data_IF_156483829045
#
_entry.id   IF_156483829045
#
_cell.length_a   1.000
_cell.length_b   1.000
_cell.length_c   1.000
_cell.angle_alpha   90.00
_cell.angle_beta   90.00
_cell.angle_gamma   90.00
#
_symmetry.space_group_name_H-M   'P 1'
#
loop_
_entity.id
_entity.type
_entity.pdbx_description
1 polymer ?
#
# COMPACT_ATOMS: atom_id res chain seq x y z
N UNK A 1 8.85 -25.98 4.81
CA UNK A 1 9.04 -24.65 3.60
C UNK A 1 8.19 -23.37 4.67
N UNK A 2 8.75 -23.13 5.60
CA UNK A 2 8.45 -21.58 6.81
C UNK A 2 8.73 -20.50 6.69
N UNK A 3 7.57 -19.99 5.59
CA UNK A 3 7.74 -18.12 5.30
C UNK A 3 7.56 -17.56 6.28
N UNK A 4 8.38 -17.38 7.52
CA UNK A 4 8.48 -16.74 8.37
C UNK A 4 8.36 -15.18 8.19
N UNK A 5 7.29 -14.72 7.91
CA UNK A 5 7.22 -13.30 7.65
C UNK A 5 7.30 -12.87 8.97
N UNK A 6 8.06 -12.64 9.77
CA UNK A 6 8.16 -11.99 10.88
C UNK A 6 8.79 -10.90 10.74
N UNK A 7 8.16 -9.51 10.98
CA UNK A 7 8.72 -8.73 12.17
C UNK A 7 8.57 -7.41 11.38
N UNK A 8 7.66 -6.69 10.65
CA UNK A 8 6.97 -5.50 10.57
C UNK A 8 5.27 -5.61 10.68
N UNK A 9 4.54 -6.53 11.45
CA UNK A 9 3.38 -6.15 12.34
C UNK A 9 3.79 -5.07 13.14
N UNK A 10 4.12 -3.57 12.64
CA UNK A 10 4.38 -2.39 13.09
C UNK A 10 3.02 -2.32 13.43
N UNK A 11 2.30 -3.00 15.21
CA UNK A 11 0.87 -2.95 15.07
C UNK A 11 -0.08 -1.68 14.58
N UNK A 12 -0.56 -2.62 13.34
CA UNK A 12 -1.23 -1.34 12.30
C UNK A 12 -2.74 -1.19 13.29
N UNK A 13 -2.78 0.38 13.96
CA UNK A 13 -3.56 0.57 15.35
C UNK A 13 -5.01 1.10 14.71
N UNK A 14 -4.78 0.64 13.35
CA UNK A 14 -6.19 1.57 12.73
C UNK A 14 -6.92 0.42 13.44
N UNK A 15 -8.36 1.14 13.94
CA UNK A 15 -9.89 0.79 13.82
C UNK A 15 -10.27 -0.41 12.57
N UNK A 16 -9.90 0.37 11.50
CA UNK A 16 -10.33 0.02 10.50
C UNK A 16 -9.95 -1.26 9.50
N UNK A 17 -10.61 -2.40 9.07
CA UNK A 17 -10.05 -3.83 8.57
C UNK A 17 -9.53 -3.20 7.45
N UNK A 18 -8.93 -3.62 7.46
CA UNK A 18 -7.80 -3.63 5.55
C UNK A 18 -7.94 -3.09 4.91
N UNK A 19 -9.13 -4.44 4.56
CA UNK A 19 -10.13 -4.48 3.16
C UNK A 19 -10.66 -2.54 3.03
N UNK A 20 -11.21 -2.79 4.07
CA UNK A 20 -12.17 -1.16 3.98
C UNK A 20 -11.34 0.30 4.53
N UNK A 21 -10.19 0.44 4.30
CA UNK A 21 -9.31 1.68 3.94
C UNK A 21 -9.43 1.95 2.80
N UNK A 22 -8.74 3.34 2.59
CA UNK A 22 -8.95 3.83 1.60
C UNK A 22 -7.08 4.19 1.11
N UNK A 23 -6.45 4.18 2.41
CA UNK A 23 -4.96 4.31 1.77
C UNK A 23 -4.13 3.15 2.60
N UNK A 24 -3.16 2.58 1.80
CA UNK A 24 -2.38 1.27 2.74
C UNK A 24 -0.88 1.59 2.36
N UNK A 25 -0.41 1.00 3.56
CA UNK A 25 1.11 0.94 2.72
C UNK A 25 1.51 0.29 1.69
N UNK A 26 2.55 0.06 0.57
CA UNK A 26 2.45 -0.85 -0.32
C UNK A 26 2.47 -2.21 0.19
N UNK A 27 3.05 -2.75 0.80
CA UNK A 27 2.84 -4.49 1.52
C UNK A 27 1.94 -4.31 1.89
N UNK A 28 0.68 -3.75 2.71
CA UNK A 28 -0.61 -3.57 2.75
C UNK A 28 -1.38 -3.60 1.56
N UNK A 29 -1.32 -2.97 0.31
CA UNK A 29 -1.97 -2.97 -0.53
C UNK A 29 -2.02 -3.90 -1.68
N UNK A 30 -0.72 -5.01 -1.89
CA UNK A 30 -0.40 -6.10 -2.11
C UNK A 30 -1.32 -6.75 -1.28
N UNK A 31 -1.15 -7.31 -0.17
CA UNK A 31 -2.07 -8.17 0.55
C UNK A 31 -3.69 -7.40 -0.20
N UNK A 32 -4.43 -6.51 0.19
CA UNK A 32 -5.78 -5.96 -0.31
C UNK A 32 -5.99 -6.51 -1.63
N UNK A 33 -5.48 -6.19 -3.02
CA UNK A 33 -5.34 -6.75 -3.91
C UNK A 33 -4.95 -8.17 -4.70
N UNK A 34 -4.54 -8.61 -4.01
CA UNK A 34 -3.68 -10.07 -3.93
C UNK A 34 -2.79 -10.00 -4.96
N UNK A 35 -2.01 -8.79 -4.87
CA UNK A 35 -0.67 -8.29 -5.46
C UNK A 35 1.05 -9.01 -5.42
N UNK A 36 1.40 -8.90 -6.57
CA UNK A 36 2.92 -9.44 -5.80
C UNK A 36 3.54 -7.78 -5.90
N UNK A 37 4.12 -7.81 -4.44
CA UNK A 37 4.72 -6.61 -3.34
C UNK A 37 5.47 -6.23 -4.54
N UNK A 38 6.52 -6.72 -4.99
CA UNK A 38 7.99 -6.20 -5.84
C UNK A 38 7.14 -5.52 -7.00
N UNK A 39 6.52 -6.43 -7.76
CA UNK A 39 5.52 -5.94 -8.83
C UNK A 39 4.61 -4.30 -8.70
N UNK A 40 4.24 -3.90 -7.49
CA UNK A 40 3.78 -3.30 -7.09
C UNK A 40 4.51 -2.21 -6.94
N UNK A 41 5.78 -2.43 -6.37
CA UNK A 41 6.54 -1.17 -5.86
C UNK A 41 7.85 -0.93 -6.76
N UNK A 42 7.80 -1.94 -8.17
CA UNK A 42 7.93 -1.38 -9.20
C UNK A 42 7.25 -0.17 -9.79
N UNK A 43 5.75 -0.68 -9.69
CA UNK A 43 4.78 0.47 -10.67
C UNK A 43 5.12 1.71 -10.24
N UNK A 44 4.77 1.70 -8.72
CA UNK A 44 5.00 2.69 -7.65
C UNK A 44 6.43 3.82 -8.08
N UNK A 45 7.66 3.15 -8.16
CA UNK A 45 8.74 3.58 -8.75
C UNK A 45 8.74 4.44 -10.23
N UNK A 46 8.26 3.43 -10.96
CA UNK A 46 7.96 4.33 -12.20
C UNK A 46 7.36 5.58 -12.42
N UNK A 47 6.21 5.12 -11.31
CA UNK A 47 5.03 6.62 -11.41
C UNK A 47 3.59 5.98 -12.30
N UNK A 48 3.60 4.58 -12.49
CA UNK A 48 2.48 4.65 -12.64
C UNK A 48 1.60 4.48 -11.56
N UNK A 49 1.77 4.21 -10.30
CA UNK A 49 1.21 4.17 -8.93
C UNK A 49 1.10 5.54 -8.19
N UNK A 50 0.23 6.48 -8.04
CA UNK A 50 0.63 7.52 -7.30
C UNK A 50 0.53 7.29 -5.95
N UNK A 51 1.24 7.96 -5.34
CA UNK A 51 1.74 7.62 -3.98
C UNK A 51 1.56 9.24 -2.85
N UNK A 52 1.37 9.28 -1.93
CA UNK A 52 1.26 10.25 -0.88
C UNK A 52 1.82 9.52 0.88
N UNK A 53 2.27 10.60 1.37
CA UNK A 53 2.71 10.98 2.37
C UNK A 53 2.15 11.63 3.78
N UNK A 54 1.08 11.19 3.99
CA UNK A 54 0.76 11.78 4.87
C UNK A 54 1.17 12.13 6.40
N UNK A 55 1.01 13.08 6.60
CA UNK A 55 1.93 13.91 7.81
C UNK A 55 2.17 12.89 8.95
N UNK A 56 2.84 12.75 10.28
CA UNK A 56 2.76 12.34 10.98
C UNK A 56 2.37 13.23 12.31
N UNK A 57 2.04 12.79 13.47
CA UNK A 57 2.26 13.39 14.90
C UNK A 57 2.92 15.04 14.90
N UNK A 58 4.35 14.62 14.04
CA UNK A 58 5.12 15.84 14.45
C UNK A 58 4.95 16.58 12.78
N UNK A 59 4.12 16.80 12.43
CA UNK A 59 3.96 17.48 10.93
C UNK A 59 5.10 17.00 9.78
N UNK A 60 5.67 15.91 10.07
CA UNK A 60 7.19 15.23 8.85
C UNK A 60 6.05 14.41 8.17
N UNK A 61 6.99 13.96 6.71
CA UNK A 61 6.45 12.94 6.03
C UNK A 61 6.40 11.80 6.49
N UNK A 62 5.20 10.96 6.69
CA UNK A 62 5.29 9.53 7.06
C UNK A 62 5.77 8.34 6.43
N UNK A 63 5.23 7.52 6.37
CA UNK A 63 5.16 6.31 5.61
C UNK A 63 4.22 6.34 4.62
N UNK A 64 5.08 6.08 3.29
CA UNK A 64 4.31 6.23 1.69
C UNK A 64 3.10 5.27 1.98
N UNK A 65 2.66 5.75 1.32
CA UNK A 65 0.92 5.11 1.15
C UNK A 65 0.36 4.97 -0.32
N UNK A 66 0.01 4.19 -0.91
CA UNK A 66 -1.33 4.24 -1.92
C UNK A 66 -2.46 4.16 -1.60
N UNK A 67 -3.37 5.22 -2.34
CA UNK A 67 -4.89 5.47 -2.22
C UNK A 67 -5.50 3.96 -2.68
N UNK A 68 -6.55 3.78 -2.06
CA UNK A 68 -7.84 3.11 -3.20
C UNK A 68 -8.02 3.24 -4.64
N UNK A 69 -8.38 5.10 -4.95
CA UNK A 69 -8.02 5.48 -5.95
C UNK A 69 -7.34 5.29 -7.05
N UNK A 70 -5.96 5.64 -6.47
CA UNK A 70 -4.76 5.13 -7.23
C UNK A 70 -4.59 3.78 -7.41
N UNK A 71 -4.55 2.94 -6.80
CA UNK A 71 -4.32 1.89 -7.10
C UNK A 71 -5.60 0.92 -8.51
N UNK A 72 -6.97 1.55 -7.95
CA UNK A 72 -8.91 1.23 -8.73
C UNK A 72 -7.93 2.05 -10.04
N UNK A 73 -7.45 3.11 -10.46
CA UNK A 73 -6.97 3.68 -11.42
C UNK A 73 -6.13 2.83 -12.24
N UNK A 74 -5.23 2.67 -11.54
CA UNK A 74 -4.08 2.28 -12.01
C UNK A 74 -4.34 0.71 -12.83
N UNK A 75 -5.16 -0.33 -11.90
CA UNK A 75 -5.36 -1.36 -12.23
C UNK A 75 -6.29 -1.76 -13.51
N UNK A 76 -7.49 -0.51 -13.37
CA UNK A 76 -8.32 -0.52 -14.53
C UNK A 76 -7.17 0.05 -16.08
N UNK A 77 -6.24 0.45 -15.88
CA UNK A 77 -5.35 0.77 -16.99
C UNK A 77 -4.47 -0.50 -17.32
N UNK A 78 -4.44 -1.67 -16.62
CA UNK A 78 -4.21 -2.75 -16.76
C UNK A 78 -4.93 -3.80 -18.03
N UNK A 79 -6.22 -3.31 -17.80
CA UNK A 79 -7.19 -4.37 -18.35
C UNK A 79 -7.76 -4.12 -19.34
N UNK A 80 -7.05 -2.88 -20.06
CA UNK A 80 -7.40 -1.94 -21.64
C UNK A 80 -6.54 -1.79 -22.14
#
# INVERSE_FOLDING_TARGET
MDVTVDQETLKDMSRVPLGERLAWTPAQAAQVYSLDYKGLLWAINNGDVDTCRPPNRLGKPGKRKVTREAMDRWLRSMEE
#
